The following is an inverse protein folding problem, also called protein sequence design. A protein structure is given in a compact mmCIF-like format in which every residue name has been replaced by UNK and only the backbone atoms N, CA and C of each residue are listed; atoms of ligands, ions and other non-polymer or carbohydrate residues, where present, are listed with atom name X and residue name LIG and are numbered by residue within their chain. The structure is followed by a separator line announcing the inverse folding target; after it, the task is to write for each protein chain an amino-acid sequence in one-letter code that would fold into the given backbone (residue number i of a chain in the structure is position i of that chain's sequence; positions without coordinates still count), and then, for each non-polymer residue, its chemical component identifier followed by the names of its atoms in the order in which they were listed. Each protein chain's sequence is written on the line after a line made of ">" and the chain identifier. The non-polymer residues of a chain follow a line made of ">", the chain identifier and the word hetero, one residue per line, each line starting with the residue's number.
data_IF_629992650577
#
_entry.id   IF_629992650577
#
_cell.length_a   1.000
_cell.length_b   1.000
_cell.length_c   1.000
_cell.angle_alpha   90.00
_cell.angle_beta   90.00
_cell.angle_gamma   90.00
#
_symmetry.space_group_name_H-M   'P 1'
#
loop_
_entity.id
_entity.type
_entity.pdbx_description
1 polymer ?
#
# COMPACT_ATOMS: atom_id res chain seq x y z
N UNK A 1 -8.36 10.22 10.13
CA UNK A 1 -7.57 9.83 11.04
C UNK A 1 -6.71 10.48 11.04
N UNK A 2 -5.60 10.16 11.84
CA UNK A 2 -4.69 10.39 12.80
C UNK A 2 -3.51 9.54 11.85
N UNK A 3 -1.99 9.43 11.78
CA UNK A 3 -0.98 8.87 10.96
C UNK A 3 -0.56 7.74 11.91
N UNK A 4 -1.02 7.36 13.87
CA UNK A 4 -0.70 6.95 14.29
C UNK A 4 -2.12 5.92 14.25
N UNK A 5 -3.05 6.11 14.02
CA UNK A 5 -4.45 5.54 13.99
C UNK A 5 -4.32 4.72 12.20
N UNK A 6 -3.81 5.13 11.37
CA UNK A 6 -3.81 4.57 10.29
C UNK A 6 -2.58 3.76 10.08
N UNK A 7 -1.27 3.90 10.97
CA UNK A 7 -0.84 2.43 10.74
C UNK A 7 -1.21 1.61 11.32
N UNK A 8 -1.70 1.71 12.38
CA UNK A 8 -2.01 0.92 13.25
C UNK A 8 -3.34 0.23 12.59
N UNK A 9 -3.95 0.72 11.61
CA UNK A 9 -5.82 0.05 10.76
C UNK A 9 -4.79 -0.79 9.82
N UNK A 10 -3.86 0.03 9.09
CA UNK A 10 -2.94 -0.64 8.02
C UNK A 10 -2.40 -2.12 8.49
N UNK A 11 -1.32 -2.29 9.45
CA UNK A 11 -0.77 -3.15 10.72
C UNK A 11 -1.95 -4.10 10.72
N UNK A 12 -3.25 -3.28 11.60
CA UNK A 12 -4.37 -4.74 11.93
C UNK A 12 -5.17 -5.46 10.30
N UNK A 13 -5.06 -4.71 9.38
CA UNK A 13 -5.70 -5.35 7.98
C UNK A 13 -4.87 -6.21 7.63
N UNK A 14 -3.45 -5.96 7.34
CA UNK A 14 -2.36 -6.87 6.65
C UNK A 14 -1.66 -8.06 7.24
N UNK A 15 -1.96 -7.83 8.87
CA UNK A 15 -2.18 -9.49 10.40
C UNK A 15 -3.32 -10.20 9.92
N UNK A 16 -4.35 -9.55 9.38
CA UNK A 16 -5.69 -10.26 8.84
C UNK A 16 -5.93 -10.80 7.48
N UNK A 17 -5.00 -10.31 6.57
CA UNK A 17 -4.62 -11.01 5.21
C UNK A 17 -3.98 -11.74 5.61
N UNK A 18 -2.53 -11.49 6.48
CA UNK A 18 -1.97 -12.47 5.96
C UNK A 18 -2.42 -13.90 7.04
N UNK A 19 -2.92 -14.33 7.84
CA UNK A 19 -4.39 -14.83 8.71
C UNK A 19 -5.08 -15.59 8.25
N UNK A 20 -5.60 -15.18 7.04
CA UNK A 20 -6.78 -15.76 6.41
C UNK A 20 -5.48 -16.27 4.90
N UNK A 21 -4.82 -16.16 4.56
CA UNK A 21 -3.57 -16.17 3.43
C UNK A 21 -3.05 -17.58 3.37
N UNK A 22 -3.06 -17.24 5.03
CA UNK A 22 -1.80 -18.29 5.59
C UNK A 22 -0.13 -18.09 5.68
N UNK A 23 -0.07 -16.80 5.01
CA UNK A 23 1.38 -16.71 5.13
C UNK A 23 1.30 -15.00 4.53
N UNK A 24 2.49 -14.47 4.58
CA UNK A 24 2.56 -12.86 4.54
C UNK A 24 2.09 -13.00 2.92
N UNK A 25 0.98 -11.63 2.62
CA UNK A 25 0.59 -11.29 1.41
C UNK A 25 1.47 -10.28 0.76
N UNK A 26 1.83 -9.17 1.79
CA UNK A 26 2.72 -8.30 2.06
C UNK A 26 3.42 -7.97 2.59
N UNK A 27 4.61 -8.16 2.67
CA UNK A 27 5.79 -8.17 3.82
C UNK A 27 6.55 -6.74 3.91
N UNK A 28 6.16 -5.96 2.97
CA UNK A 28 6.23 -4.70 3.15
C UNK A 28 5.66 -3.76 3.17
N UNK A 29 5.38 -2.09 3.63
CA UNK A 29 4.27 -1.35 3.18
C UNK A 29 5.19 0.07 3.92
N UNK A 30 5.34 1.03 2.80
CA UNK A 30 5.41 2.48 3.35
C UNK A 30 3.79 3.11 3.33
N UNK A 31 3.48 4.12 4.14
CA UNK A 31 3.19 5.31 3.80
C UNK A 31 3.21 6.85 3.36
N UNK A 32 3.10 7.25 2.50
CA UNK A 32 4.03 8.05 1.53
C UNK A 32 3.19 9.38 1.43
N UNK A 33 3.72 10.33 1.44
CA UNK A 33 3.01 11.94 1.43
C UNK A 33 3.47 12.33 -0.20
N UNK A 34 2.68 13.23 -0.78
CA UNK A 34 3.41 13.56 -2.15
C UNK A 34 3.15 15.30 -1.99
N UNK A 35 2.70 15.31 -0.71
CA UNK A 35 2.31 17.24 -0.64
C UNK A 35 2.18 17.31 0.93
N UNK A 36 2.69 18.75 1.44
CA UNK A 36 3.53 19.36 0.95
C UNK A 36 4.91 19.47 1.05
N UNK A 37 5.58 18.71 1.84
CA UNK A 37 6.87 17.75 1.55
C UNK A 37 7.06 16.32 1.36
N UNK A 38 7.06 16.04 -0.34
CA UNK A 38 7.12 14.07 -0.34
C UNK A 38 8.09 13.65 0.54
N UNK A 39 7.72 12.49 0.92
CA UNK A 39 8.64 11.49 1.92
C UNK A 39 7.84 10.60 2.11
N UNK A 40 8.31 9.60 2.94
CA UNK A 40 7.95 8.61 3.96
C UNK A 40 7.38 9.10 5.39
N UNK A 41 6.09 8.90 5.56
CA UNK A 41 5.76 8.99 6.99
C UNK A 41 5.56 7.59 7.84
N UNK A 42 5.66 6.64 7.33
CA UNK A 42 5.51 5.58 8.00
C UNK A 42 6.00 4.62 6.97
N UNK A 43 7.24 3.75 7.40
CA UNK A 43 7.51 2.00 6.75
C UNK A 43 7.38 1.21 8.12
N UNK A 44 7.53 -0.48 7.44
CA UNK A 44 7.72 -1.49 7.91
C UNK A 44 8.13 -2.19 6.54
N UNK A 45 8.90 -3.19 6.84
CA UNK A 45 9.18 -4.06 5.89
C UNK A 45 11.01 -4.36 6.22
N UNK A 46 11.26 -5.35 5.11
CA UNK A 46 12.63 -6.31 5.53
C UNK A 46 14.09 -5.33 4.62
N UNK A 47 13.53 -4.19 3.70
CA UNK A 47 14.22 -3.21 3.00
C UNK A 47 14.67 -2.37 3.97
N UNK A 48 14.22 -1.93 5.24
CA UNK A 48 14.80 -1.19 6.06
C UNK A 48 15.01 0.14 5.27
N UNK A 49 16.54 0.65 5.37
CA UNK A 49 17.21 2.02 4.97
C UNK A 49 16.97 1.87 3.26
N UNK A 50 17.40 0.64 2.96
CA UNK A 50 17.66 0.52 1.17
C UNK A 50 16.64 1.34 0.71
N UNK A 51 15.21 1.06 1.02
CA UNK A 51 14.04 1.12 0.29
C UNK A 51 13.85 3.01 0.46
N UNK A 52 14.20 3.24 1.74
CA UNK A 52 14.51 5.10 1.76
C UNK A 52 15.34 5.36 0.96
N UNK A 53 16.36 4.74 0.17
CA UNK A 53 17.31 5.44 -0.66
C UNK A 53 16.90 5.09 -2.29
N UNK A 54 15.84 3.52 -2.43
CA UNK A 54 15.43 3.56 -3.57
C UNK A 54 14.38 4.44 -3.69
N UNK A 55 13.59 5.04 -2.57
CA UNK A 55 12.36 5.81 -3.02
C UNK A 55 12.49 7.39 -3.89
N UNK A 56 13.26 8.13 -4.12
CA UNK A 56 13.57 8.75 -5.03
C UNK A 56 13.13 8.66 -6.61
N UNK A 57 14.21 7.63 -7.03
CA UNK A 57 13.81 6.28 -8.04
C UNK A 57 12.09 6.16 -7.78
N UNK A 58 11.57 5.84 -6.55
CA UNK A 58 10.57 5.28 -6.70
C UNK A 58 9.31 6.26 -6.90
N UNK A 59 9.55 7.12 -6.27
CA UNK A 59 8.58 7.76 -6.56
C UNK A 59 8.30 8.39 -8.02
N UNK A 60 8.83 8.15 -8.40
CA UNK A 60 8.77 8.75 -10.09
C UNK A 60 7.45 7.93 -10.88
N UNK A 61 7.74 6.75 -10.85
CA UNK A 61 6.22 5.49 -11.24
C UNK A 61 4.95 6.14 -10.04
N UNK A 62 5.57 6.25 -8.80
CA UNK A 62 4.25 6.47 -7.93
C UNK A 62 3.76 7.57 -8.72
N UNK A 63 4.29 8.78 -8.80
CA UNK A 63 3.97 10.28 -9.35
C UNK A 63 3.00 9.95 -10.90
N UNK A 64 3.43 9.08 -11.26
CA UNK A 64 3.05 8.82 -12.62
C UNK A 64 1.80 8.15 -12.81
N UNK A 65 2.13 7.36 -11.66
CA UNK A 65 0.67 5.98 -11.38
C UNK A 65 -0.38 7.56 -11.25
N UNK A 66 -0.07 8.38 -10.24
CA UNK A 66 -0.96 9.13 -9.90
C UNK A 66 -1.42 10.22 -10.64
N UNK A 67 -0.42 10.65 -11.21
CA UNK A 67 -0.15 12.03 -12.43
C UNK A 67 -1.75 11.83 -13.56
N UNK A 68 -2.67 12.97 -13.51
CA UNK A 68 -3.77 13.03 -14.25
C UNK A 68 -5.20 11.77 -13.91
N UNK A 69 -4.68 10.84 -12.70
CA UNK A 69 -6.11 10.06 -11.82
C UNK A 69 -7.19 11.07 -10.95
N UNK A 70 -8.09 11.04 -10.97
CA UNK A 70 -8.56 11.69 -9.93
C UNK A 70 -8.73 10.40 -9.11
N UNK A 71 -7.78 9.94 -8.25
CA UNK A 71 -7.93 9.13 -7.30
C UNK A 71 -8.70 9.85 -5.97
N UNK A 72 -10.21 9.58 -5.64
CA UNK A 72 -10.72 9.37 -4.51
C UNK A 72 -10.20 8.51 -3.21
N UNK A 73 -10.34 9.57 -1.90
CA UNK A 73 -9.76 8.50 -0.32
C UNK A 73 -10.50 7.31 -0.64
N UNK A 74 -9.74 6.48 -0.38
CA UNK A 74 -10.31 4.86 -0.53
C UNK A 74 -10.14 4.21 -1.82
N UNK A 75 -9.50 4.84 -2.95
CA UNK A 75 -9.73 4.31 -3.84
C UNK A 75 -7.88 3.37 -4.51
N UNK A 76 -7.86 1.99 -4.40
CA UNK A 76 -7.15 1.22 -4.40
C UNK A 76 -6.46 0.94 -5.67
N UNK A 77 -5.56 0.18 -6.24
CA UNK A 77 -5.64 -0.71 -7.31
C UNK A 77 -4.33 -1.97 -6.57
N UNK A 78 -4.16 -2.97 -7.62
CA UNK A 78 -3.49 -3.85 -7.67
C UNK A 78 -2.89 -3.86 -8.43
N UNK A 79 -1.40 -4.01 -8.77
CA UNK A 79 -0.15 -3.99 -9.97
C UNK A 79 -0.99 -5.70 -10.52
N UNK A 80 -0.91 -5.77 -12.02
CA UNK A 80 -1.54 -7.05 -12.88
C UNK A 80 -0.13 -7.55 -13.18
N UNK A 81 0.79 -7.40 -13.28
CA UNK A 81 2.31 -8.31 -13.12
C UNK A 81 3.11 -7.51 -12.92
N UNK A 82 4.13 -7.31 -11.89
CA UNK A 82 4.73 -6.39 -11.57
C UNK A 82 6.34 -6.68 -12.00
N UNK A 83 7.07 -6.89 -14.02
CA UNK A 83 7.78 -6.69 -14.43
C UNK A 83 7.83 -5.21 -14.16
N UNK A 84 9.11 -4.51 -13.15
CA UNK A 84 9.56 -3.25 -13.41
C UNK A 84 8.52 -2.58 -12.31
N UNK A 85 9.12 -2.10 -11.25
CA UNK A 85 8.87 -0.71 -10.79
C UNK A 85 7.37 -0.01 -10.54
N UNK A 86 6.64 -0.37 -9.14
CA UNK A 86 7.32 0.01 -7.97
C UNK A 86 6.23 -0.60 -6.77
N UNK A 87 4.87 -1.29 -6.50
CA UNK A 87 4.30 -1.55 -5.79
C UNK A 87 3.24 -2.43 -6.53
N UNK A 88 3.09 -3.81 -4.96
CA UNK A 88 2.18 -4.69 -5.50
C UNK A 88 0.74 -4.44 -5.28
N UNK A 89 0.37 -3.32 -4.21
CA UNK A 89 -0.78 -2.32 -3.85
C UNK A 89 -0.84 -0.77 -3.91
N UNK A 90 -1.34 0.12 -4.47
CA UNK A 90 -1.51 1.28 -3.81
C UNK A 90 -3.18 1.60 -3.38
N UNK A 91 -3.00 2.21 -2.14
CA UNK A 91 -4.36 2.81 -1.93
C UNK A 91 -4.06 4.20 -1.66
N UNK A 92 -5.23 5.43 -1.88
CA UNK A 92 -4.99 6.80 -1.69
C UNK A 92 -6.09 6.38 -0.27
N UNK A 93 -4.82 7.40 0.70
CA UNK A 93 -5.35 6.95 2.30
C UNK A 93 -6.16 8.25 2.48
N UNK A 94 -5.98 9.71 1.88
CA UNK A 94 -5.75 11.11 2.13
C UNK A 94 -5.51 12.62 1.09
N UNK A 95 -5.83 13.52 1.07
CA UNK A 95 -5.51 14.11 0.02
C UNK A 95 -4.49 14.34 -0.68
N UNK A 96 -2.85 14.32 -0.08
CA UNK A 96 -1.69 13.71 -0.62
C UNK A 96 -1.06 12.74 -0.20
N UNK A 97 -1.88 11.60 0.83
CA UNK A 97 -0.90 10.62 1.12
C UNK A 97 -2.01 9.05 0.32
N UNK A 98 -0.30 8.02 0.27
CA UNK A 98 -0.39 6.85 -0.33
C UNK A 98 -0.45 5.55 0.64
N UNK A 99 -0.95 4.94 0.45
CA UNK A 99 -0.06 3.17 1.35
C UNK A 99 0.33 2.72 -0.26
N UNK A 100 1.31 2.73 -0.15
CA UNK A 100 1.76 0.85 -0.64
C UNK A 100 2.12 -0.08 0.01
N UNK A 101 2.09 -1.23 -1.03
CA UNK A 101 2.39 -2.60 -0.20
C UNK A 101 3.52 -3.33 -1.51
N UNK A 102 4.51 -4.28 -0.76
CA UNK A 102 5.38 -4.65 -1.71
C UNK A 102 5.27 -6.27 -1.09
N UNK A 103 5.38 -7.37 -1.88
CA UNK A 103 5.81 -8.84 -1.25
C UNK A 103 7.50 -9.02 -2.06
N UNK A 104 8.28 -9.33 -1.34
CA UNK A 104 9.49 -9.01 -1.76
C UNK A 104 10.01 -10.53 -2.13
N UNK A 105 9.73 -11.10 -2.47
CA UNK A 105 9.32 -12.68 -3.24
C UNK A 105 9.09 -13.33 -3.95
N UNK A 106 7.29 -12.47 -4.68
CA UNK A 106 6.51 -12.94 -4.79
C UNK A 106 5.61 -12.29 -5.41
N UNK A 107 5.22 -11.55 -7.01
CA UNK A 107 4.51 -10.75 -7.57
C UNK A 107 3.13 -10.65 -7.65
N UNK A 108 2.51 -10.38 -7.71
CA UNK A 108 0.79 -10.23 -8.12
C UNK A 108 0.14 -11.39 -8.17
N UNK A 109 1.19 -12.07 -9.82
CA UNK A 109 0.12 -12.62 -10.43
C UNK A 109 0.41 -13.77 -9.83
N UNK A 110 1.24 -14.29 -8.97
CA UNK A 110 1.55 -15.65 -8.24
C UNK A 110 0.96 -15.41 -6.90
N UNK A 111 0.85 -14.29 -6.45
CA UNK A 111 0.15 -14.43 -4.77
C UNK A 111 -1.91 -14.46 -5.50
N UNK A 112 -2.85 -13.78 -6.79
CA UNK A 112 -3.64 -14.25 -7.14
C UNK A 112 -3.98 -15.78 -7.52
N UNK A 113 -2.53 -16.46 -7.73
CA UNK A 113 -3.28 -18.16 -7.96
C UNK A 113 -3.88 -19.17 -6.96
N UNK A 114 -3.68 -18.53 -5.58
CA UNK A 114 -4.17 -19.03 -4.19
C UNK A 114 -5.07 -18.52 -3.98
N UNK A 115 -6.30 -19.77 -3.70
CA UNK A 115 -7.82 -19.81 -3.62
C UNK A 115 -7.91 -19.05 -2.90
N UNK A 116 -6.76 -18.79 -1.46
CA UNK A 116 -7.25 -18.10 0.05
C UNK A 116 -7.28 -16.38 -0.50
N UNK A 117 -6.50 -16.15 -1.77
CA UNK A 117 -6.26 -14.49 -2.06
C UNK A 117 -7.90 -13.65 -2.39
N UNK A 118 -8.82 -14.60 -2.83
CA UNK A 118 -9.97 -13.21 -2.21
C UNK A 118 -10.65 -13.12 -1.27
N UNK A 119 -10.22 -14.27 -0.24
CA UNK A 119 -10.51 -13.60 1.23
C UNK A 119 -10.05 -12.83 1.78
N UNK A 120 -8.36 -12.83 1.16
CA UNK A 120 -7.32 -11.63 1.53
C UNK A 120 -7.75 -10.26 1.45
N UNK A 121 -8.16 -10.16 0.33
CA UNK A 121 -8.57 -9.01 -0.93
C UNK A 121 -9.89 -8.40 0.11
N UNK A 122 -10.62 -9.19 0.15
CA UNK A 122 -11.45 -8.38 1.07
C UNK A 122 -11.58 -7.40 2.33
N UNK A 123 -10.18 -8.29 3.29
CA UNK A 123 -9.78 -7.21 4.30
C UNK A 123 -8.97 -6.08 3.74
N UNK A 124 -8.47 -6.19 2.37
CA UNK A 124 -7.90 -4.82 1.99
C UNK A 124 -8.97 -3.29 1.69
N UNK A 125 -9.83 -4.11 0.95
CA UNK A 125 -11.59 -3.67 0.47
C UNK A 125 -11.86 -2.58 2.21
N UNK A 126 -11.97 -3.67 2.64
CA UNK A 126 -12.19 -3.20 4.01
C UNK A 126 -11.54 -2.39 4.48
N UNK A 127 -10.25 -2.07 4.60
CA UNK A 127 -9.59 -1.02 4.73
C UNK A 127 -9.21 0.28 3.82
N UNK A 128 -9.61 0.44 2.90
CA UNK A 128 -10.10 0.87 1.61
C UNK A 128 -10.91 1.59 2.28
N UNK A 129 -12.80 0.95 2.54
CA UNK A 129 -13.68 1.55 2.99
C UNK A 129 -13.49 2.52 4.18
N UNK A 130 -12.47 2.35 4.87
CA UNK A 130 -12.16 2.89 6.94
C UNK A 130 -11.67 4.24 6.26
N UNK A 131 -10.92 4.42 5.10
CA UNK A 131 -9.91 5.87 4.48
C UNK A 131 -10.99 6.54 3.85
N UNK A 132 -11.35 5.59 2.94
CA UNK A 132 -12.87 6.22 2.55
C UNK A 132 -13.94 7.43 3.46
N UNK A 133 -13.99 6.29 4.85
CA UNK A 133 -14.82 7.19 5.72
C UNK A 133 -14.35 8.08 6.61
N UNK A 134 -13.04 7.78 6.61
CA UNK A 134 -12.04 8.83 7.61
C UNK A 134 -10.54 8.67 7.15
N UNK A 135 -10.57 9.88 5.85
CA UNK A 135 -9.51 10.37 5.62
C UNK A 135 -7.89 10.55 6.46
N UNK A 136 -6.54 9.79 6.34
CA UNK A 136 -5.41 10.54 7.01
C UNK A 136 -5.19 12.13 6.62
N UNK A 137 -5.22 12.53 7.44
CA UNK A 137 -4.97 14.12 7.51
C UNK A 137 -3.68 14.23 8.81
N UNK A 138 -2.75 15.09 8.31
CA UNK A 138 -1.34 16.03 9.12
C UNK A 138 -0.81 17.02 8.49
#
# INVERSE_FOLDING_TARGET
>A
MDLASARQQIQSSLARMDALYRRPVFDEWAILSAAPKPGILAYTGPRGESFRRELPGDAEPLRAMIAGRDLAEGDFEFATESSGTRFDACLKLGPASYLVCNHTARDMGQIRQDAKWLKAQAEFFALSEKFRADPLTF
#
